data_IF_105663273855
#
_entry.id   IF_105663273855
#
_cell.length_a   1.000
_cell.length_b   1.000
_cell.length_c   1.000
_cell.angle_alpha   90.00
_cell.angle_beta   90.00
_cell.angle_gamma   90.00
#
_symmetry.space_group_name_H-M   'P 1'
#
loop_
_entity.id
_entity.type
_entity.pdbx_description
1 polymer ?
#
# COMPACT_ATOMS: atom_id res chain seq x y z
N UNK A 1 1.53 -10.11 -15.92
CA UNK A 1 1.36 -9.00 -16.59
C UNK A 1 0.50 -8.95 -17.90
N UNK A 2 1.37 -9.95 -18.83
CA UNK A 2 1.12 -10.13 -19.83
C UNK A 2 -0.89 -10.33 -20.24
N UNK A 3 -1.09 -11.59 -19.00
CA UNK A 3 -2.89 -12.30 -18.88
C UNK A 3 -3.55 -11.47 -18.85
N UNK A 4 -3.49 -10.52 -17.48
CA UNK A 4 -4.57 -9.27 -17.00
C UNK A 4 -4.51 -8.31 -17.88
N UNK A 5 -3.87 -7.74 -18.53
CA UNK A 5 -3.42 -6.91 -19.66
C UNK A 5 -4.40 -7.35 -21.00
N UNK A 6 -4.13 -8.37 -20.83
CA UNK A 6 -4.98 -8.83 -22.64
C UNK A 6 -6.05 -9.44 -22.31
N UNK A 7 -6.81 -9.50 -21.31
CA UNK A 7 -8.21 -9.68 -20.74
C UNK A 7 -8.72 -8.44 -20.73
N UNK A 8 -8.05 -6.87 -20.71
CA UNK A 8 -8.59 -5.63 -20.87
C UNK A 8 -8.92 -5.82 -21.71
N UNK A 9 -10.28 -4.16 -21.77
CA UNK A 9 -10.90 -4.75 -22.83
C UNK A 9 -10.31 -3.35 -23.70
N UNK A 10 -9.98 -3.14 -25.24
CA UNK A 10 -9.08 -2.47 -26.49
C UNK A 10 -9.84 -0.91 -26.10
N UNK A 11 -11.01 -0.39 -24.97
CA UNK A 11 -11.41 0.74 -25.30
C UNK A 11 -12.70 0.67 -24.10
N UNK A 12 -12.07 1.42 -22.77
CA UNK A 12 -13.10 1.33 -21.47
C UNK A 12 -12.99 3.18 -21.21
N UNK A 13 -13.91 4.01 -22.32
CA UNK A 13 -14.68 5.37 -22.04
C UNK A 13 -15.45 4.67 -20.49
N UNK A 14 -15.45 6.01 -19.88
CA UNK A 14 -16.16 6.74 -19.26
C UNK A 14 -18.06 7.05 -20.13
N UNK A 15 -18.58 5.91 -19.39
CA UNK A 15 -20.37 6.32 -20.03
C UNK A 15 -20.80 7.76 -19.47
N UNK A 16 -21.69 8.43 -20.14
CA UNK A 16 -22.26 9.62 -19.70
C UNK A 16 -23.26 9.37 -18.74
N UNK A 17 -23.35 10.48 -17.97
CA UNK A 17 -24.40 10.51 -16.97
C UNK A 17 -25.60 10.04 -17.19
N UNK A 18 -26.42 10.33 -18.53
CA UNK A 18 -27.38 10.16 -18.85
C UNK A 18 -27.68 8.99 -18.57
N UNK A 19 -26.75 7.82 -18.88
CA UNK A 19 -27.01 6.15 -18.58
C UNK A 19 -27.36 5.76 -17.58
N UNK A 20 -27.30 6.88 -16.31
CA UNK A 20 -28.07 6.65 -14.81
C UNK A 20 -26.91 5.57 -14.15
N UNK A 21 -27.11 5.43 -12.86
CA UNK A 21 -25.61 4.73 -11.66
C UNK A 21 -26.13 3.02 -12.66
N UNK A 22 -26.95 2.53 -12.43
CA UNK A 22 -27.40 1.08 -12.91
C UNK A 22 -26.85 1.13 -14.23
N UNK A 23 -26.93 1.93 -15.23
CA UNK A 23 -26.72 2.06 -16.70
C UNK A 23 -25.23 1.84 -16.96
N UNK A 24 -24.43 2.76 -15.84
CA UNK A 24 -22.93 3.07 -16.19
C UNK A 24 -22.28 2.06 -15.70
N UNK A 25 -23.16 1.30 -14.18
CA UNK A 25 -22.35 -0.17 -13.39
C UNK A 25 -22.76 -1.33 -14.18
N UNK A 26 -23.95 -1.64 -15.51
CA UNK A 26 -24.00 -2.59 -15.93
C UNK A 26 -23.01 -2.69 -17.31
N UNK A 27 -22.63 -1.04 -17.42
CA UNK A 27 -21.75 -1.37 -18.60
C UNK A 27 -20.46 -1.70 -18.28
N UNK A 28 -19.63 -1.34 -17.25
CA UNK A 28 -18.71 -2.12 -16.86
C UNK A 28 -18.48 -3.79 -16.45
N UNK A 29 -19.41 -3.83 -15.83
CA UNK A 29 -19.78 -5.17 -15.41
C UNK A 29 -19.85 -5.89 -17.11
N UNK A 30 -20.08 -5.64 -18.11
CA UNK A 30 -20.25 -6.81 -19.05
C UNK A 30 -18.86 -6.36 -20.06
N UNK A 31 -18.35 -5.16 -20.04
CA UNK A 31 -17.20 -4.67 -20.40
C UNK A 31 -15.64 -5.03 -19.85
N UNK A 32 -15.93 -5.59 -18.33
CA UNK A 32 -15.11 -6.60 -17.36
C UNK A 32 -15.12 -8.04 -17.41
N UNK A 33 -16.03 -8.34 -18.25
CA UNK A 33 -16.69 -9.87 -18.15
C UNK A 33 -15.37 -10.77 -18.12
N UNK A 34 -14.75 -10.76 -19.01
CA UNK A 34 -13.53 -11.83 -19.99
C UNK A 34 -12.37 -11.76 -18.34
N UNK A 35 -12.22 -10.49 -17.76
CA UNK A 35 -11.65 -10.21 -16.58
C UNK A 35 -12.13 -10.95 -14.99
N UNK A 36 -13.40 -10.72 -15.02
CA UNK A 36 -14.41 -11.83 -13.81
C UNK A 36 -14.47 -13.29 -13.92
N UNK A 37 -14.12 -13.85 -15.64
CA UNK A 37 -14.09 -15.13 -15.90
C UNK A 37 -12.53 -15.08 -16.13
N UNK A 38 -11.86 -14.82 -15.32
CA UNK A 38 -10.24 -15.03 -15.34
C UNK A 38 -10.23 -15.78 -13.98
N UNK A 39 -9.47 -17.03 -14.40
CA UNK A 39 -9.68 -18.29 -13.65
C UNK A 39 -8.49 -17.92 -11.81
N UNK A 40 -7.46 -17.22 -12.50
CA UNK A 40 -6.72 -16.59 -11.21
C UNK A 40 -6.70 -15.39 -10.28
N UNK A 41 -8.33 -14.64 -11.20
CA UNK A 41 -8.66 -13.68 -10.64
C UNK A 41 -8.47 -13.26 -8.65
N UNK A 42 -9.47 -14.55 -7.85
CA UNK A 42 -9.33 -14.51 -6.22
C UNK A 42 -7.93 -15.26 -6.73
N UNK A 43 -7.49 -16.45 -6.50
CA UNK A 43 -6.52 -17.21 -6.02
C UNK A 43 -5.16 -16.54 -6.83
N UNK A 44 -4.92 -16.31 -7.74
CA UNK A 44 -3.79 -15.11 -8.24
C UNK A 44 -3.63 -13.99 -8.34
N UNK A 45 -4.38 -12.93 -8.75
CA UNK A 45 -4.16 -11.46 -8.44
C UNK A 45 -4.89 -10.75 -6.91
N UNK A 46 -5.77 -11.25 -6.54
CA UNK A 46 -5.91 -10.38 -5.34
C UNK A 46 -5.13 -11.39 -4.33
N UNK A 47 -5.00 -12.66 -4.13
CA UNK A 47 -4.25 -13.11 -3.50
C UNK A 47 -3.07 -12.35 -3.31
N UNK A 48 -2.22 -11.92 -4.69
CA UNK A 48 -0.89 -11.50 -4.68
C UNK A 48 -0.89 -9.84 -3.97
N UNK A 49 -1.79 -9.28 -4.67
CA UNK A 49 -2.35 -8.16 -3.94
C UNK A 49 -2.45 -7.71 -2.28
N UNK A 50 -3.27 -8.79 -1.66
CA UNK A 50 -3.02 -8.87 -0.19
C UNK A 50 -2.24 -9.39 0.09
N UNK A 51 -0.93 -10.38 -0.26
CA UNK A 51 -0.15 -10.64 0.71
C UNK A 51 1.51 -9.32 0.32
N UNK A 52 1.01 -8.54 -0.91
CA UNK A 52 1.62 -7.23 -0.49
C UNK A 52 1.31 -5.89 0.09
N UNK A 53 0.04 -5.95 0.82
CA UNK A 53 -0.97 -5.20 1.10
C UNK A 53 -0.49 -5.56 2.82
N UNK A 54 -0.46 -6.58 3.14
CA UNK A 54 -0.08 -7.13 4.65
C UNK A 54 0.92 -7.11 5.28
N UNK A 55 1.79 -7.40 3.75
CA UNK A 55 3.51 -7.21 4.09
C UNK A 55 4.14 -5.61 4.38
N UNK A 56 2.99 -4.49 3.70
CA UNK A 56 3.37 -2.99 4.01
C UNK A 56 2.71 -2.76 5.25
N UNK A 57 1.57 -3.26 5.85
CA UNK A 57 1.17 -3.58 7.38
C UNK A 57 2.05 -3.83 7.96
N UNK A 58 2.48 -4.79 7.97
CA UNK A 58 3.23 -5.69 9.38
C UNK A 58 4.59 -4.52 9.12
N UNK A 59 4.85 -4.12 8.41
CA UNK A 59 6.09 -3.58 8.40
C UNK A 59 5.95 -2.61 8.62
N UNK A 60 5.10 -1.70 8.68
CA UNK A 60 4.43 -0.21 9.40
C UNK A 60 3.98 -0.49 10.88
N UNK A 61 3.33 -1.49 11.38
CA UNK A 61 3.24 -1.99 12.54
C UNK A 61 5.11 -2.73 12.86
N UNK A 62 5.71 -3.32 12.60
CA UNK A 62 7.12 -3.20 13.02
C UNK A 62 7.98 -2.07 13.24
N UNK A 63 7.98 -0.82 12.31
CA UNK A 63 8.40 -0.03 12.61
C UNK A 63 7.61 0.98 14.02
N UNK A 64 6.29 1.12 13.90
CA UNK A 64 5.99 1.72 15.01
C UNK A 64 6.08 0.72 16.42
N UNK A 65 6.61 -0.28 16.64
CA UNK A 65 6.49 -0.91 17.55
C UNK A 65 8.20 -0.76 18.16
N UNK A 66 9.02 -0.80 16.82
CA UNK A 66 11.04 -0.69 17.13
C UNK A 66 10.43 0.92 17.69
N UNK A 67 9.87 2.05 17.43
CA UNK A 67 10.06 3.15 17.72
C UNK A 67 9.26 3.74 19.01
N UNK A 68 8.24 3.41 19.32
CA UNK A 68 7.97 2.67 20.75
C UNK A 68 8.92 2.34 21.89
N UNK A 69 9.31 1.24 21.32
CA UNK A 69 10.50 0.33 22.13
C UNK A 69 11.87 1.62 22.87
N UNK A 70 12.36 1.69 21.33
CA UNK A 70 13.69 2.49 21.12
C UNK A 70 13.04 3.90 22.40
N UNK A 71 12.11 4.77 21.71
CA UNK A 71 11.57 5.91 22.44
C UNK A 71 11.29 5.64 24.27
N UNK A 72 10.83 4.33 24.81
CA UNK A 72 11.17 3.95 25.98
C UNK A 72 12.57 3.38 26.46
N UNK A 73 13.61 3.13 25.81
CA UNK A 73 14.95 2.79 25.90
C UNK A 73 15.76 4.16 26.14
N UNK A 74 15.15 5.44 25.66
CA UNK A 74 15.19 6.49 25.78
C UNK A 74 15.33 7.31 27.01
N UNK A 75 14.27 6.89 27.28
CA UNK A 75 13.77 7.67 28.56
C UNK A 75 14.53 6.87 29.72
N UNK A 76 14.77 5.82 29.68
CA UNK A 76 15.50 5.07 30.73
C UNK A 76 16.93 5.16 30.67
N UNK A 77 17.60 5.65 30.38
CA UNK A 77 19.08 5.86 29.22
C UNK A 77 19.49 7.53 30.92
N UNK A 78 20.64 7.53 31.24
CA UNK A 78 20.91 8.45 31.67
C UNK A 78 21.43 10.08 30.47
N UNK A 79 20.82 11.11 31.03
CA UNK A 79 21.29 12.14 30.39
C UNK A 79 22.04 12.13 29.66
N UNK A 80 22.56 13.26 28.16
CA UNK A 80 23.90 12.95 27.34
C UNK A 80 24.73 13.77 28.44
N UNK A 81 26.22 13.21 28.66
CA UNK A 81 27.08 13.63 29.44
C UNK A 81 27.01 13.35 30.99
N UNK A 82 25.67 12.61 31.60
CA UNK A 82 25.92 11.96 32.40
C UNK A 82 26.73 10.89 32.94
N UNK A 83 27.16 10.24 33.70
CA UNK A 83 28.27 8.99 34.07
C UNK A 83 27.08 7.90 34.04
N UNK A 84 27.61 7.00 33.00
CA UNK A 84 26.52 5.67 32.94
C UNK A 84 26.92 4.14 34.08
N UNK A 85 25.83 4.53 34.91
CA UNK A 85 25.45 3.95 35.70
C UNK A 85 26.26 2.10 35.77
N UNK A 86 26.17 1.31 34.68
CA UNK A 86 26.53 0.41 34.24
C UNK A 86 28.37 0.34 34.14
N UNK A 87 28.77 1.41 33.46
CA UNK A 87 30.02 1.43 32.98
C UNK A 87 30.90 2.40 34.61
N UNK A 88 30.54 2.69 35.43
CA UNK A 88 30.49 3.17 36.75
C UNK A 88 30.63 2.29 38.07
N UNK A 89 30.13 1.27 37.73
CA UNK A 89 29.92 0.04 38.75
C UNK A 89 30.94 -0.87 38.21
N UNK A 90 30.79 -1.40 37.19
CA UNK A 90 32.19 -2.13 36.40
C UNK A 90 33.38 -1.37 36.57
N UNK A 91 33.65 -0.06 36.48
CA UNK A 91 35.22 0.99 37.03
C UNK A 91 35.26 0.56 38.57
N UNK A 92 34.01 0.37 39.50
CA UNK A 92 34.51 0.08 40.48
C UNK A 92 34.25 -1.02 41.10
N UNK A 93 34.12 -2.31 40.36
CA UNK A 93 34.54 -3.98 40.37
C UNK A 93 35.92 -3.99 39.76
N UNK A 94 36.16 -3.59 38.78
CA UNK A 94 37.72 -3.76 38.64
C UNK A 94 38.58 -2.58 39.56
N UNK A 95 38.45 -1.64 40.28
CA UNK A 95 39.18 -1.26 41.42
C UNK A 95 39.23 -1.99 42.98
N UNK A 96 38.26 -2.68 42.58
CA UNK A 96 37.92 -3.68 43.97
C UNK A 96 38.86 -4.94 43.77
N UNK A 97 39.38 -5.36 42.57
CA UNK A 97 40.60 -6.20 42.18
C UNK A 97 41.73 -5.71 42.04
N UNK A 98 41.95 -4.75 41.71
CA UNK A 98 43.09 -3.68 42.21
C UNK A 98 43.49 -3.56 40.28
N UNK A 99 42.64 -4.06 39.54
CA UNK A 99 42.86 -3.64 37.84
C UNK A 99 42.45 -2.13 38.03
N UNK A 100 42.88 -1.88 36.73
CA UNK A 100 42.96 -0.91 35.64
C UNK A 100 41.72 -0.89 35.18
N UNK A 101 41.21 0.26 34.90
CA UNK A 101 39.46 0.31 34.29
C UNK A 101 39.92 0.03 32.69
N UNK A 102 41.13 0.43 32.35
CA UNK A 102 41.51 0.29 30.90
C UNK A 102 41.62 -0.93 30.07
N UNK A 103 42.01 -1.73 31.54
CA UNK A 103 42.77 -3.09 31.48
C UNK A 103 41.85 -4.35 31.52
N UNK A 104 40.14 -3.73 32.10
CA UNK A 104 39.73 -4.70 32.71
C UNK A 104 38.86 -4.86 31.76
N UNK A 105 38.29 -6.19 31.03
CA UNK A 105 37.57 -6.75 30.19
C UNK A 105 36.26 -6.50 30.62
N UNK A 106 35.97 -6.53 31.96
CA UNK A 106 34.75 -6.09 32.79
C UNK A 106 33.92 -4.79 32.02
N UNK A 107 35.04 -4.14 32.26
CA UNK A 107 34.56 -2.42 32.13
C UNK A 107 34.53 -2.44 30.49
N UNK A 108 35.14 -3.10 29.38
CA UNK A 108 35.12 -2.98 28.23
C UNK A 108 33.40 -3.50 27.74
N UNK A 109 33.27 -4.89 28.38
CA UNK A 109 31.84 -5.60 28.13
C UNK A 109 31.02 -4.52 28.60
N UNK A 110 30.56 -3.54 29.74
CA UNK A 110 30.04 -2.85 30.09
C UNK A 110 29.81 -1.56 29.24
N UNK A 111 30.62 -0.98 28.47
CA UNK A 111 30.70 -0.01 27.54
C UNK A 111 30.07 -0.81 25.92
N UNK A 112 30.25 -2.13 25.94
CA UNK A 112 29.96 -2.72 24.59
C UNK A 112 28.57 -3.40 24.87
N UNK A 113 27.73 -3.48 26.06
CA UNK A 113 26.17 -3.59 26.57
C UNK A 113 25.32 -2.05 26.02
N UNK A 114 26.07 -1.26 26.89
CA UNK A 114 25.40 -0.05 26.66
C UNK A 114 25.68 0.80 25.38
N UNK A 115 26.44 0.44 24.76
CA UNK A 115 26.40 0.26 22.98
C UNK A 115 24.92 -0.48 22.34
N UNK A 116 25.41 -1.69 22.93
CA UNK A 116 23.68 -2.53 22.03
C UNK A 116 22.38 -2.19 22.49
N UNK A 117 22.55 -1.85 23.88
CA UNK A 117 21.32 -1.25 24.19
C UNK A 117 21.08 0.62 23.99
N UNK A 118 21.82 1.23 23.49
CA UNK A 118 21.26 2.57 22.64
C UNK A 118 20.38 2.12 21.36
N UNK A 119 19.18 3.10 21.79
CA UNK A 119 18.07 3.64 20.94
C UNK A 119 18.60 3.72 19.88
N UNK A 120 18.25 2.69 18.82
CA UNK A 120 18.05 2.87 16.88
C UNK A 120 17.81 4.59 17.17
N UNK A 121 18.46 5.19 15.76
CA UNK A 121 18.62 5.90 15.79
C UNK A 121 17.47 7.04 14.63
N UNK A 122 17.21 8.27 15.27
CA UNK A 122 15.44 8.57 14.55
C UNK A 122 14.83 8.38 13.55
N UNK A 123 16.67 7.75 12.87
CA UNK A 123 16.38 8.19 11.52
C UNK A 123 15.83 6.92 10.88
N UNK A 124 16.11 5.71 11.36
CA UNK A 124 16.19 4.51 10.68
C UNK A 124 14.49 3.62 10.57
N UNK A 125 14.07 3.75 9.67
CA UNK A 125 12.78 3.21 9.07
C UNK A 125 12.97 2.15 8.88
N UNK A 126 12.64 1.19 8.80
CA UNK A 126 12.25 -0.31 8.18
C UNK A 126 11.48 0.04 7.12
N UNK A 127 10.58 0.97 7.49
CA UNK A 127 9.19 0.74 6.35
C UNK A 127 9.62 1.73 4.81
N UNK A 128 10.73 2.56 5.41
CA UNK A 128 11.66 3.13 3.98
C UNK A 128 12.08 2.49 3.45
N UNK A 129 13.34 1.75 4.00
CA UNK A 129 13.60 0.66 3.44
C UNK A 129 13.40 -0.12 2.57
N UNK A 130 12.40 -0.64 2.82
CA UNK A 130 11.60 -2.16 2.06
C UNK A 130 11.11 -1.17 0.99
N UNK A 131 10.19 -0.17 0.87
CA UNK A 131 9.96 1.00 0.36
C UNK A 131 10.59 1.39 -1.13
N UNK A 132 11.88 1.93 -0.36
CA UNK A 132 12.82 2.09 -1.35
C UNK A 132 13.22 0.97 -2.28
N UNK A 133 13.22 -0.18 -1.55
CA UNK A 133 13.78 -1.68 -2.63
C UNK A 133 12.71 -1.93 -3.15
N UNK A 134 11.35 -1.73 -3.00
CA UNK A 134 9.98 -2.19 -3.71
C UNK A 134 10.03 -1.12 -4.75
N UNK A 135 9.99 -0.16 -5.13
CA UNK A 135 10.24 1.37 -5.92
C UNK A 135 11.64 1.12 -6.93
N UNK A 136 12.37 -0.03 -6.09
CA UNK A 136 13.99 -0.30 -6.82
C UNK A 136 13.42 -1.34 -7.79
N UNK A 137 13.05 -1.94 -7.05
CA UNK A 137 12.41 -3.16 -8.16
C UNK A 137 11.19 -2.96 -9.12
N UNK A 138 10.64 -2.17 -8.68
CA UNK A 138 9.49 -1.38 -9.94
C UNK A 138 9.64 -0.78 -11.18
N UNK A 139 11.08 0.11 -10.40
CA UNK A 139 11.28 0.58 -11.73
C UNK A 139 11.83 0.25 -12.51
N UNK A 140 12.54 -1.16 -12.56
CA UNK A 140 12.84 -2.20 -13.78
C UNK A 140 11.67 -3.00 -14.60
N UNK A 141 10.61 -2.67 -14.02
CA UNK A 141 8.98 -3.35 -14.89
C UNK A 141 8.36 -1.78 -15.23
N UNK A 142 8.67 -0.43 -14.63
CA UNK A 142 7.86 0.38 -15.02
C UNK A 142 7.42 0.56 -16.34
N UNK A 143 8.33 0.76 -17.75
CA UNK A 143 7.33 0.45 -19.01
C UNK A 143 6.61 -0.31 -19.37
N UNK A 144 6.51 -1.46 -18.89
CA UNK A 144 5.58 -2.51 -19.05
C UNK A 144 4.00 -2.53 -18.21
N UNK A 145 4.30 -1.49 -17.31
CA UNK A 145 3.09 -0.73 -16.86
C UNK A 145 2.39 0.57 -16.60
N UNK A 146 3.36 1.20 -17.19
CA UNK A 146 3.12 2.34 -18.28
C UNK A 146 2.16 1.77 -19.26
N UNK A 147 2.42 1.17 -19.90
CA UNK A 147 2.11 0.79 -21.33
C UNK A 147 1.74 2.14 -22.29
N UNK A 148 2.83 2.64 -22.55
CA UNK A 148 3.07 3.81 -23.45
C UNK A 148 2.55 4.82 -22.79
N UNK A 149 1.75 4.83 -21.64
CA UNK A 149 1.01 6.11 -20.43
C UNK A 149 2.16 6.82 -19.63
N UNK A 150 2.65 7.61 -20.57
CA UNK A 150 3.69 8.74 -19.85
C UNK A 150 3.07 9.79 -19.47
N UNK A 151 3.73 10.12 -18.15
CA UNK A 151 3.23 11.43 -17.55
C UNK A 151 3.33 12.94 -18.44
N UNK A 152 4.24 12.80 -19.37
CA UNK A 152 4.18 14.23 -20.45
C UNK A 152 2.64 13.55 -21.71
N UNK A 153 2.55 12.45 -21.67
CA UNK A 153 1.69 11.74 -23.14
C UNK A 153 0.53 12.83 -22.78
N UNK A 154 -0.09 13.78 -23.90
CA UNK A 154 -1.20 14.57 -23.34
C UNK A 154 -2.61 13.50 -23.41
N UNK A 155 -3.38 14.24 -22.86
CA UNK A 155 -4.74 13.47 -22.12
C UNK A 155 -5.41 12.97 -23.54
N UNK A 156 -5.50 13.16 -24.50
CA UNK A 156 -6.29 12.44 -25.58
C UNK A 156 -5.42 11.84 -26.79
N UNK A 157 -4.06 11.38 -26.09
CA UNK A 157 -3.46 10.58 -27.06
C UNK A 157 -3.04 9.03 -27.18
N UNK A 158 -3.69 8.75 -26.46
CA UNK A 158 -4.20 7.05 -26.12
C UNK A 158 -4.64 6.28 -25.07
N UNK A 159 -5.45 6.04 -26.18
CA UNK A 159 -6.97 4.51 -25.25
C UNK A 159 -5.27 3.95 -24.69
N UNK A 160 -4.43 4.24 -23.55
CA UNK A 160 -3.51 3.04 -22.99
C UNK A 160 -4.55 2.38 -21.85
N UNK A 161 -5.44 1.68 -22.18
CA UNK A 161 -6.40 0.58 -21.77
C UNK A 161 -5.92 -0.19 -20.97
N UNK A 162 -4.22 -0.95 -20.93
CA UNK A 162 -2.85 -1.50 -20.30
C UNK A 162 -2.61 -0.96 -19.43
N UNK A 163 -2.23 0.86 -19.19
CA UNK A 163 -1.65 1.03 -18.26
C UNK A 163 -2.06 0.75 -16.74
N UNK A 164 -1.21 0.73 -15.78
CA UNK A 164 -1.24 0.27 -14.39
C UNK A 164 -2.36 0.98 -13.61
N UNK A 165 -2.64 2.08 -14.05
CA UNK A 165 -4.18 2.70 -13.30
C UNK A 165 -5.34 2.30 -14.00
N UNK A 166 -5.84 1.72 -15.44
CA UNK A 166 -6.26 1.19 -15.93
C UNK A 166 -6.86 -0.37 -15.62
N UNK A 167 -5.77 -0.96 -15.39
CA UNK A 167 -5.62 -2.46 -14.51
C UNK A 167 -6.28 -2.48 -13.78
N UNK A 168 -5.98 -1.23 -12.36
CA UNK A 168 -6.60 -1.45 -11.16
C UNK A 168 -7.57 -0.90 -10.97
N UNK A 169 -8.16 -0.19 -11.80
CA UNK A 169 -9.57 0.31 -11.86
C UNK A 169 -10.65 -0.59 -12.26
N UNK A 170 -10.18 -1.63 -12.99
CA UNK A 170 -10.86 -2.90 -13.41
C UNK A 170 -10.93 -3.53 -12.21
N UNK A 171 -10.04 -4.06 -11.92
CA UNK A 171 -9.49 -5.02 -10.10
C UNK A 171 -10.07 -5.17 -9.09
N UNK A 172 -10.26 -3.35 -9.28
CA UNK A 172 -10.58 -2.49 -7.77
C UNK A 172 -12.11 -3.03 -8.16
N UNK A 173 -13.13 -2.16 -9.37
CA UNK A 173 -14.13 -2.59 -9.91
C UNK A 173 -14.98 -3.94 -9.62
N UNK A 174 -14.31 -5.00 -10.09
CA UNK A 174 -14.55 -6.29 -9.56
C UNK A 174 -14.29 -7.11 -8.62
N UNK A 175 -13.48 -6.32 -7.61
CA UNK A 175 -13.24 -6.93 -5.95
C UNK A 175 -14.72 -6.25 -5.75
N UNK A 176 -15.30 -5.17 -5.88
CA UNK A 176 -16.58 -4.60 -5.14
C UNK A 176 -17.77 -4.96 -5.81
N UNK A 177 -17.71 -6.02 -7.32
CA UNK A 177 -18.86 -6.61 -7.88
C UNK A 177 -18.59 -8.39 -7.90
N UNK A 178 -17.69 -8.78 -8.04
CA UNK A 178 -17.65 -10.39 -8.17
C UNK A 178 -16.88 -11.64 -6.62
N UNK A 179 -17.85 -11.73 -5.95
CA UNK A 179 -17.84 -12.60 -4.73
C UNK A 179 -16.81 -13.46 -5.41
N UNK A 180 -16.43 -14.14 -4.42
CA UNK A 180 -15.83 -15.47 -4.30
C UNK A 180 -16.93 -16.54 -3.99
N UNK A 181 -17.27 -17.80 -4.42
CA UNK A 181 -17.55 -18.77 -4.58
C UNK A 181 -16.62 -19.95 -3.90
N UNK A 182 -17.51 -20.14 -2.90
CA UNK A 182 -17.32 -21.25 -1.89
C UNK A 182 -18.28 -22.31 -1.80
N UNK A 183 -18.00 -23.31 -1.14
CA UNK A 183 -18.76 -24.40 -0.68
C UNK A 183 -20.19 -23.88 0.08
N UNK A 184 -19.29 -22.87 0.98
CA UNK A 184 -20.63 -22.32 1.85
C UNK A 184 -21.48 -21.22 1.48
N UNK A 185 -21.12 -21.29 0.08
CA UNK A 185 -22.29 -19.72 -0.59
C UNK A 185 -21.07 -18.45 -0.93
N UNK A 186 -21.68 -17.49 -1.55
CA UNK A 186 -20.68 -16.27 -1.60
C UNK A 186 -20.59 -15.85 -0.47
N UNK A 187 -19.21 -15.11 -0.66
CA UNK A 187 -18.21 -14.93 0.48
C UNK A 187 -17.56 -13.57 -0.19
N UNK A 188 -17.85 -12.09 -0.02
CA UNK A 188 -17.73 -10.46 -0.28
C UNK A 188 -15.93 -10.89 -0.20
N UNK A 189 -15.34 -10.01 -0.84
CA UNK A 189 -13.91 -9.96 -1.04
C UNK A 189 -13.47 -9.31 0.01
N UNK A 190 -13.72 -8.18 0.34
CA UNK A 190 -13.68 -7.38 1.30
C UNK A 190 -13.24 -8.23 2.68
N UNK A 191 -13.99 -9.37 2.77
CA UNK A 191 -14.57 -10.48 4.48
C UNK A 191 -12.87 -11.10 4.04
N UNK A 192 -13.15 -11.83 2.73
CA UNK A 192 -11.98 -12.91 2.41
C UNK A 192 -10.37 -12.42 2.33
N UNK A 193 -10.27 -11.83 1.52
CA UNK A 193 -8.74 -10.56 1.12
C UNK A 193 -8.64 -8.96 2.32
N UNK A 194 -9.09 -8.88 2.90
CA UNK A 194 -9.38 -7.84 4.10
C UNK A 194 -8.65 -5.97 3.41
N UNK A 195 -8.26 -5.48 3.96
CA UNK A 195 -7.43 -3.71 3.69
C UNK A 195 -6.17 -4.26 2.83
N UNK A 196 -5.46 -5.63 2.64
CA UNK A 196 -4.37 -5.41 2.27
C UNK A 196 -4.54 -5.42 0.42
N UNK A 197 -5.68 -5.54 0.18
CA UNK A 197 -5.72 -5.15 -1.28
C UNK A 197 -5.81 -3.75 -1.73
N UNK A 198 -6.50 -3.16 -1.50
CA UNK A 198 -6.42 -1.72 -1.81
C UNK A 198 -5.47 -1.00 -1.36
N UNK A 199 -4.42 -1.55 -0.55
CA UNK A 199 -3.47 -0.79 0.13
C UNK A 199 -2.32 -0.78 -0.76
N UNK A 200 -1.79 -2.09 -1.46
CA UNK A 200 -1.45 -2.90 -2.45
C UNK A 200 -1.63 -2.12 -3.39
N UNK A 201 -2.79 -1.62 -4.00
CA UNK A 201 -3.58 -1.14 -5.32
C UNK A 201 -2.53 0.63 -5.11
N UNK A 202 -2.86 1.12 -4.10
CA UNK A 202 -2.64 2.26 -3.71
C UNK A 202 -1.06 2.60 -4.12
N UNK A 203 -0.35 1.57 -3.08
CA UNK A 203 1.08 1.31 -3.95
C UNK A 203 1.80 1.03 -4.95
N UNK A 204 1.52 0.32 -5.81
CA UNK A 204 1.26 0.67 -7.14
C UNK A 204 1.39 2.05 -7.73
N UNK A 205 0.03 2.46 -7.62
CA UNK A 205 -0.21 3.91 -8.37
C UNK A 205 0.69 4.68 -7.64
N UNK A 206 0.79 4.73 -6.51
CA UNK A 206 1.92 5.78 -5.84
C UNK A 206 3.54 5.48 -6.56
N UNK A 207 4.02 4.31 -6.93
CA UNK A 207 5.05 3.91 -7.31
C UNK A 207 4.70 4.43 -8.85
N UNK A 208 3.94 4.19 -9.65
CA UNK A 208 3.93 4.39 -11.13
C UNK A 208 3.75 6.01 -11.39
N UNK A 209 3.09 6.83 -10.35
CA UNK A 209 2.91 8.08 -10.53
C UNK A 209 1.45 7.99 -11.09
N UNK A 210 1.04 7.37 -11.31
CA UNK A 210 -0.37 6.97 -11.69
C UNK A 210 -1.43 7.45 -10.89
N UNK A 211 -1.32 8.19 -9.81
CA UNK A 211 -2.59 8.38 -8.72
C UNK A 211 -3.62 9.08 -9.31
N UNK A 212 -3.17 10.44 -9.71
CA UNK A 212 -4.28 11.44 -10.95
C UNK A 212 -4.78 11.13 -11.80
N UNK A 213 -4.21 9.98 -12.84
CA UNK A 213 -4.95 9.38 -13.71
C UNK A 213 -6.08 8.27 -13.15
N UNK A 214 -5.60 7.50 -12.11
CA UNK A 214 -6.14 6.99 -11.66
C UNK A 214 -7.82 7.25 -11.04
N UNK A 215 -7.35 8.51 -10.35
CA UNK A 215 -8.56 9.45 -9.85
C UNK A 215 -9.54 9.77 -10.95
N UNK A 216 -8.67 10.34 -12.09
CA UNK A 216 -9.96 10.82 -13.44
C UNK A 216 -10.26 10.00 -13.90
N UNK A 217 -9.97 8.39 -14.28
CA UNK A 217 -10.51 7.33 -14.72
C UNK A 217 -10.84 6.60 -14.27
N UNK A 218 -10.96 6.24 -13.11
CA UNK A 218 -11.47 5.07 -12.23
C UNK A 218 -12.98 4.87 -12.64
N UNK A 219 -13.34 3.52 -12.87
CA UNK A 219 -14.19 2.55 -13.09
C UNK A 219 -15.67 3.23 -11.83
N UNK A 220 -14.78 2.86 -10.69
CA UNK A 220 -15.57 2.83 -9.57
C UNK A 220 -16.37 4.13 -9.10
N UNK A 221 -15.10 4.83 -9.42
CA UNK A 221 -15.38 6.21 -8.71
C UNK A 221 -16.51 6.88 -9.48
N UNK A 222 -16.60 6.72 -10.88
CA UNK A 222 -17.53 7.44 -12.22
C UNK A 222 -18.61 6.95 -11.72
N UNK A 223 -18.74 5.35 -11.62
CA UNK A 223 -20.11 5.04 -11.25
C UNK A 223 -20.77 5.14 -10.05
N UNK A 224 -20.02 5.44 -8.47
CA UNK A 224 -20.47 6.65 -7.43
C UNK A 224 -19.92 7.77 -7.72
N UNK A 225 -20.34 8.42 -8.21
CA UNK A 225 -20.09 10.49 -8.76
C UNK A 225 -21.89 10.33 -9.48
N UNK A 226 -21.74 9.67 -10.54
CA UNK A 226 -23.11 9.06 -11.07
C UNK A 226 -24.26 9.21 -10.25
N UNK A 227 -24.02 7.94 -9.43
CA UNK A 227 -25.21 7.64 -8.24
C UNK A 227 -25.33 9.03 -7.29
N UNK A 228 -23.89 9.44 -6.87
CA UNK A 228 -24.04 10.80 -5.93
C UNK A 228 -25.19 11.90 -6.92
N UNK A 229 -24.43 12.01 -8.25
CA UNK A 229 -25.32 13.40 -8.76
C UNK A 229 -26.34 13.06 -8.92
N UNK A 230 -27.19 11.56 -9.29
CA UNK A 230 -28.83 11.37 -9.56
C UNK A 230 -29.92 11.45 -8.20
N UNK A 231 -29.15 11.77 -6.87
CA UNK A 231 -30.01 12.66 -5.72
C UNK A 231 -30.32 11.01 -5.23
N UNK A 232 -30.74 9.68 -6.01
CA UNK A 232 -31.15 8.74 -5.85
C UNK A 232 -30.93 8.32 -4.56
N UNK A 233 -31.87 7.94 -3.35
CA UNK A 233 -31.19 7.38 -1.96
C UNK A 233 -30.39 6.14 -1.92
N UNK A 234 -29.61 5.62 -1.30
CA UNK A 234 -28.92 3.56 -1.57
C UNK A 234 -29.76 3.21 -1.43
N UNK A 235 -30.90 3.00 -0.56
CA UNK A 235 -32.03 2.05 -0.38
C UNK A 235 -33.56 1.88 -1.41
N UNK A 236 -32.78 2.98 -2.39
CA UNK A 236 -33.93 2.97 -3.49
C UNK A 236 -33.70 2.23 -4.92
N UNK A 237 -32.09 1.87 -5.12
CA UNK A 237 -31.61 1.10 -6.16
C UNK A 237 -31.43 -0.32 -5.63
N UNK A 238 -31.60 -0.90 -6.77
CA UNK A 238 -31.66 -2.41 -6.97
C UNK A 238 -30.48 -2.90 -5.48
N UNK A 239 -30.33 -4.11 -5.16
CA UNK A 239 -29.32 -4.56 -3.98
C UNK A 239 -28.11 -4.96 -4.31
N UNK A 240 -28.02 -5.19 -5.87
CA UNK A 240 -26.57 -5.26 -6.58
C UNK A 240 -25.69 -4.39 -6.81
N UNK A 241 -26.22 -2.73 -6.86
CA UNK A 241 -26.08 -1.83 -6.81
C UNK A 241 -25.26 -1.07 -5.59
N UNK A 242 -26.55 -1.12 -4.67
CA UNK A 242 -26.62 -0.72 -3.36
C UNK A 242 -25.30 -1.33 -2.29
N UNK A 243 -25.02 -2.68 -2.74
CA UNK A 243 -24.05 -3.82 -2.27
C UNK A 243 -22.76 -3.06 -3.19
N UNK A 244 -22.50 -2.86 -4.35
CA UNK A 244 -21.17 -1.89 -4.92
C UNK A 244 -21.05 -1.11 -4.38
N UNK A 245 -21.72 -0.04 -4.24
CA UNK A 245 -21.84 1.70 -3.44
C UNK A 245 -21.65 0.94 -1.86
N UNK A 246 -21.50 0.30 -1.30
CA UNK A 246 -21.40 -0.06 -0.01
C UNK A 246 -20.14 -0.16 0.42
N UNK A 247 -20.04 -1.55 -0.78
CA UNK A 247 -18.00 -2.12 -0.41
C UNK A 247 -17.18 -1.18 -0.91
N UNK A 248 -17.82 -0.40 -2.00
CA UNK A 248 -17.04 0.76 -2.75
C UNK A 248 -16.42 2.13 -1.83
N UNK A 249 -17.31 2.79 -1.00
CA UNK A 249 -17.32 3.24 0.26
C UNK A 249 -16.16 3.30 0.96
N UNK A 250 -16.31 2.16 1.07
CA UNK A 250 -15.18 1.40 2.58
C UNK A 250 -13.86 1.27 1.82
N UNK A 251 -13.52 0.88 0.62
CA UNK A 251 -12.51 0.64 -0.20
C UNK A 251 -11.95 2.28 -0.43
N UNK A 252 -12.86 2.80 -1.27
CA UNK A 252 -12.15 4.21 -1.25
C UNK A 252 -11.31 4.49 -0.11
N UNK A 253 -12.24 4.80 1.46
CA UNK A 253 -11.91 5.09 2.51
C UNK A 253 -10.15 4.60 2.83
N UNK A 254 -10.16 3.35 2.59
CA UNK A 254 -8.75 2.36 2.86
C UNK A 254 -7.92 2.76 2.01
N UNK A 255 -7.87 3.19 0.58
CA UNK A 255 -7.15 3.89 -0.33
C UNK A 255 -6.45 5.35 -0.08
N UNK A 256 -7.52 6.46 -0.37
CA UNK A 256 -7.21 7.47 0.38
C UNK A 256 -6.52 7.79 1.35
N UNK A 257 -6.61 6.81 2.62
CA UNK A 257 -5.82 6.70 3.94
C UNK A 257 -4.47 6.22 3.16
N UNK A 258 -4.55 4.99 2.68
CA UNK A 258 -3.05 4.47 2.06
C UNK A 258 -2.39 5.64 1.19
N UNK A 259 -2.81 6.63 0.82
CA UNK A 259 -2.32 7.42 -0.41
C UNK A 259 -1.82 8.66 0.84
N UNK A 260 -2.72 8.81 1.83
CA UNK A 260 -2.14 9.64 2.90
C UNK A 260 -0.94 9.62 3.52
N UNK A 261 -1.01 8.05 3.98
CA UNK A 261 0.27 7.72 4.23
C UNK A 261 1.58 7.23 3.58
N UNK A 262 1.52 6.92 2.42
CA UNK A 262 2.76 7.19 1.45
C UNK A 262 3.05 8.53 1.20
N UNK A 263 2.08 9.67 1.37
CA UNK A 263 2.47 11.30 1.28
C UNK A 263 3.14 11.50 2.19
N UNK A 264 2.69 11.37 3.30
CA UNK A 264 3.48 11.83 5.12
C UNK A 264 4.92 11.10 5.14
N UNK A 265 4.84 9.66 4.70
CA UNK A 265 6.31 9.20 4.59
C UNK A 265 7.14 10.17 3.83
N UNK A 266 6.78 10.69 2.54
CA UNK A 266 7.63 10.98 1.28
C UNK A 266 8.46 9.73 0.47
N UNK A 267 7.36 9.02 0.52
CA UNK A 267 7.97 7.70 0.06
C UNK A 267 8.37 7.76 -1.85
N UNK A 268 9.64 7.29 -2.19
CA UNK A 268 10.17 7.10 -3.22
C UNK A 268 9.35 6.59 -4.37
N UNK A 269 8.61 7.21 -5.79
CA UNK A 269 8.87 6.39 -6.85
C UNK A 269 9.44 5.84 -7.56
N UNK A 270 8.95 5.29 -8.36
CA UNK A 270 9.57 4.35 -9.76
C UNK A 270 10.50 5.79 -10.52
N UNK A 271 10.29 6.79 -10.27
CA UNK A 271 11.13 8.27 -11.24
C UNK A 271 12.45 8.18 -10.60
N UNK A 272 12.33 8.39 -8.89
CA UNK A 272 13.10 9.29 -8.11
C UNK A 272 13.59 8.46 -6.70
N UNK A 273 13.54 6.85 -6.99
CA UNK A 273 14.02 6.12 -5.79
C UNK A 273 15.76 6.31 -6.10
N UNK A 274 16.40 6.74 -7.39
CA UNK A 274 17.87 7.08 -7.43
C UNK A 274 18.17 8.09 -6.25
N UNK A 275 17.50 8.42 -5.81
CA UNK A 275 17.96 9.84 -5.23
C UNK A 275 18.29 9.11 -3.15
N UNK A 276 18.32 7.93 -3.31
CA UNK A 276 17.81 7.19 -1.63
C UNK A 276 19.02 5.76 -2.26
N UNK A 277 20.19 5.69 -3.05
CA UNK A 277 20.53 4.96 -3.33
C UNK A 277 22.08 5.47 -3.44
#
# INVERSE_FOLDING_TARGET
VGAVQEALPANSKLPGYEYGPSGCYGYFELKLKDLANYEELHSGVLHNFRRLGNGLVLLQMLDAAVQVKSTSTLLHLPTIGSPQPLINAAAQMAGAYGERAEESDTVEMAKQVVSLCAPLASSASLLLRALVQAATAMSRVKDAWLAGDEPECDFGGADTTKAFHRVWSSVQFLFCTVPFESERGQIDNSMLFGDGVPMAGALFLHFLGQRHRFELFDFSQHVFSVFSASGVETQQVDQTLRGFVNRYMLLKAITERSFAMLDASDMPTAFNVWRYG
#
